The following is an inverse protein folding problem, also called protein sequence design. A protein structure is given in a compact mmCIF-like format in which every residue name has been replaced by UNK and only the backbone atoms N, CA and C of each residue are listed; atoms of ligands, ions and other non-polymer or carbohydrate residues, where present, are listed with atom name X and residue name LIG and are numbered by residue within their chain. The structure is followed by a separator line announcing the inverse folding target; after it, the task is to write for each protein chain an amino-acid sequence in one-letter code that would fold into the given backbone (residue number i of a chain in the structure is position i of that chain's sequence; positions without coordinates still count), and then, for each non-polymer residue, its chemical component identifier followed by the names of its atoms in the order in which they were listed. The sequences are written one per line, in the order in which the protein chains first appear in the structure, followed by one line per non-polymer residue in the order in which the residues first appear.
data_IF_639484139580
#
_entry.id   IF_639484139580
#
_cell.length_a   1.000
_cell.length_b   1.000
_cell.length_c   1.000
_cell.angle_alpha   90.00
_cell.angle_beta   90.00
_cell.angle_gamma   90.00
#
_symmetry.space_group_name_H-M   'P 1'
#
loop_
_entity.id
_entity.type
_entity.pdbx_description
1 polymer ?
#
# COMPACT_ATOMS: atom_id res chain seq x y z
N UNK A 1 9.66 6.77 -10.89
CA UNK A 1 9.22 5.26 -11.48
C UNK A 1 9.12 4.18 -10.57
N UNK A 2 8.01 3.45 -10.42
CA UNK A 2 7.57 2.47 -9.56
C UNK A 2 8.23 0.74 -9.96
N UNK A 3 8.65 0.24 -9.46
CA UNK A 3 8.75 -1.39 -9.47
C UNK A 3 8.44 -1.99 -8.47
N UNK A 4 7.92 -3.09 -9.07
CA UNK A 4 6.85 -3.86 -8.45
C UNK A 4 7.63 -5.47 -9.06
N UNK A 5 8.23 -6.58 -7.56
CA UNK A 5 8.91 -7.75 -7.48
C UNK A 5 7.72 -8.48 -6.82
N UNK A 6 6.76 -9.46 -7.25
CA UNK A 6 5.84 -10.43 -7.04
C UNK A 6 7.10 -11.81 -6.77
N UNK A 7 6.54 -11.95 -5.21
CA UNK A 7 7.20 -13.53 -4.41
C UNK A 7 6.00 -13.73 -3.87
N UNK A 8 6.43 -14.98 -3.72
CA UNK A 8 5.50 -15.56 -2.13
C UNK A 8 5.59 -17.33 -2.23
N UNK A 9 5.36 -17.69 -1.14
CA UNK A 9 5.10 -19.18 -0.81
C UNK A 9 3.73 -19.43 -0.17
N UNK A 10 2.76 -19.32 -0.88
CA UNK A 10 1.73 -19.21 0.11
C UNK A 10 0.77 -18.32 0.57
N UNK A 11 1.94 -16.82 0.31
CA UNK A 11 1.43 -15.62 0.85
C UNK A 11 2.02 -15.06 -0.71
N UNK A 12 1.45 -13.69 -0.69
CA UNK A 12 1.82 -13.05 -2.34
C UNK A 12 2.31 -12.00 -1.48
N UNK A 13 3.82 -11.86 -1.93
CA UNK A 13 4.68 -10.74 -1.37
C UNK A 13 4.88 -9.89 -2.79
N UNK A 14 4.25 -8.64 -2.57
CA UNK A 14 4.85 -7.48 -3.43
C UNK A 14 5.28 -6.32 -2.98
N UNK A 15 6.84 -6.63 -4.04
CA UNK A 15 7.79 -5.70 -3.22
C UNK A 15 8.12 -4.49 -3.96
N UNK A 16 7.45 -3.21 -3.17
CA UNK A 16 7.83 -1.97 -3.91
C UNK A 16 8.79 -1.28 -4.02
N UNK A 17 9.63 -0.22 -5.00
CA UNK A 17 10.61 0.21 -4.72
C UNK A 17 10.00 1.80 -5.61
N UNK A 18 11.06 2.60 -5.34
CA UNK A 18 11.15 3.70 -6.00
C UNK A 18 9.97 4.53 -5.74
N UNK A 19 9.44 5.25 -6.41
CA UNK A 19 8.07 6.12 -6.33
C UNK A 19 6.95 5.92 -6.56
N UNK A 20 5.92 5.82 -5.80
CA UNK A 20 4.54 5.64 -6.06
C UNK A 20 3.89 6.91 -6.60
N UNK A 21 3.88 7.33 -7.69
CA UNK A 21 2.85 8.52 -7.79
C UNK A 21 2.10 8.26 -8.89
N UNK A 22 2.18 7.75 -10.01
CA UNK A 22 1.25 7.40 -11.10
C UNK A 22 0.58 6.21 -11.13
N UNK A 23 1.12 5.38 -10.24
CA UNK A 23 0.88 3.93 -10.42
C UNK A 23 -0.07 3.48 -9.73
N UNK A 24 -0.99 3.98 -9.18
CA UNK A 24 -2.16 3.91 -8.03
C UNK A 24 -2.91 2.54 -8.97
N UNK A 25 -2.87 2.98 -10.22
CA UNK A 25 -4.24 2.31 -10.91
C UNK A 25 -3.42 0.72 -11.51
N UNK A 26 -2.26 1.11 -11.65
CA UNK A 26 -1.33 -0.47 -12.07
C UNK A 26 -1.80 -1.56 -10.26
N UNK A 27 -0.93 -0.59 -9.37
CA UNK A 27 -1.32 -1.46 -8.35
C UNK A 27 -3.17 -2.16 -7.74
N UNK A 28 -4.08 -1.57 -8.02
CA UNK A 28 -5.55 -1.62 -8.15
C UNK A 28 -5.53 -2.42 -8.69
N UNK A 29 -4.84 -2.45 -10.13
CA UNK A 29 -4.92 -3.64 -11.02
C UNK A 29 -4.99 -4.91 -10.69
N UNK A 30 -3.80 -5.02 -9.93
CA UNK A 30 -2.96 -6.29 -9.42
C UNK A 30 -3.57 -6.94 -8.59
N UNK A 31 -4.24 -6.02 -7.29
CA UNK A 31 -5.13 -6.49 -6.61
C UNK A 31 -6.36 -7.30 -7.04
N UNK A 32 -6.98 -6.56 -8.16
CA UNK A 32 -8.14 -7.13 -8.55
C UNK A 32 -7.37 -8.35 -8.77
N UNK A 33 -6.91 -8.53 -9.58
CA UNK A 33 -6.40 -9.76 -10.45
C UNK A 33 -6.14 -11.02 -9.63
N UNK A 34 -5.93 -10.77 -7.90
CA UNK A 34 -5.19 -11.38 -7.43
C UNK A 34 -6.55 -12.13 -6.26
N UNK A 35 -7.15 -13.65 -6.74
CA UNK A 35 -8.20 -14.35 -6.52
C UNK A 35 -8.12 -14.40 -4.74
N UNK A 36 -9.01 -13.84 -3.99
CA UNK A 36 -9.48 -14.54 -2.68
C UNK A 36 -9.10 -15.36 -1.68
N UNK A 37 -8.37 -15.43 -0.75
CA UNK A 37 -7.82 -16.01 -0.27
C UNK A 37 -6.50 -16.50 -0.04
N UNK A 38 -6.35 -15.28 -0.38
CA UNK A 38 -4.63 -15.21 -0.45
C UNK A 38 -4.07 -14.11 0.25
N UNK A 39 -3.54 -13.97 1.66
CA UNK A 39 -3.14 -12.85 2.78
C UNK A 39 -1.91 -12.32 1.20
N UNK A 40 -2.16 -10.83 1.13
CA UNK A 40 -1.52 -10.01 -0.13
C UNK A 40 -0.56 -8.94 1.42
N UNK A 41 0.74 -9.18 0.71
CA UNK A 41 1.85 -8.29 2.11
C UNK A 41 2.31 -7.29 1.04
N UNK A 42 2.34 -6.21 1.29
CA UNK A 42 3.13 -5.14 0.82
C UNK A 42 4.30 -4.91 1.04
N UNK A 43 5.36 -4.97 0.73
CA UNK A 43 6.70 -4.23 1.50
C UNK A 43 7.11 -3.29 0.78
N UNK A 44 7.18 -1.98 2.22
CA UNK A 44 7.35 -1.06 0.97
C UNK A 44 8.70 -0.20 1.61
N UNK A 45 9.82 -1.40 2.02
CA UNK A 45 10.81 -0.84 2.11
C UNK A 45 11.66 -0.24 1.37
N UNK A 46 11.73 -0.24 0.18
CA UNK A 46 12.76 0.55 -0.72
C UNK A 46 11.50 1.70 -1.12
N UNK A 47 10.61 1.91 -1.05
CA UNK A 47 9.70 3.02 -1.57
C UNK A 47 10.78 4.20 -0.91
N UNK A 48 10.32 5.11 -1.87
CA UNK A 48 11.62 6.53 -2.04
C UNK A 48 10.51 7.50 -1.39
N UNK A 49 9.31 7.28 -2.14
CA UNK A 49 8.49 8.83 -2.73
C UNK A 49 6.72 8.42 -2.54
N UNK A 50 5.99 8.83 -1.89
CA UNK A 50 4.63 8.78 -2.33
C UNK A 50 3.92 9.94 -2.47
N UNK A 51 2.74 9.99 -3.21
CA UNK A 51 1.97 11.42 -3.32
C UNK A 51 0.75 10.64 -2.44
N UNK A 52 -0.31 12.15 -2.69
CA UNK A 52 -0.99 12.27 -1.11
C UNK A 52 -2.29 10.56 -2.20
N UNK A 53 -2.42 10.47 -3.26
CA UNK A 53 -3.19 9.88 -3.62
C UNK A 53 -2.41 8.31 -3.63
N UNK A 54 -1.27 7.81 -3.20
CA UNK A 54 -0.34 6.72 -3.24
C UNK A 54 -1.00 6.55 -1.84
N UNK A 55 -0.61 7.29 -1.02
CA UNK A 55 -0.79 6.94 0.83
C UNK A 55 -2.82 6.80 0.68
N UNK A 56 -3.20 7.49 0.31
CA UNK A 56 -4.58 7.34 0.46
C UNK A 56 -4.81 5.74 0.02
N UNK A 57 -4.38 5.28 -0.89
CA UNK A 57 -4.54 4.23 -1.62
C UNK A 57 -3.93 3.01 -0.81
N UNK A 58 -2.89 3.33 0.06
CA UNK A 58 -2.03 2.43 0.90
C UNK A 58 -2.89 2.10 2.20
N UNK A 59 -3.43 3.49 2.40
CA UNK A 59 -4.60 3.32 3.58
C UNK A 59 -5.86 2.50 3.48
N UNK A 60 -6.27 2.55 2.21
CA UNK A 60 -7.09 1.85 1.91
C UNK A 60 -7.28 0.53 1.87
N UNK A 61 -5.75 0.02 1.26
CA UNK A 61 -5.38 -1.61 1.37
C UNK A 61 -5.05 -2.00 2.64
N UNK A 62 -4.37 -1.30 3.20
CA UNK A 62 -4.86 -1.62 4.87
C UNK A 62 -6.01 -1.83 5.40
N UNK A 63 -6.78 -0.81 5.21
CA UNK A 63 -8.11 -1.35 5.72
C UNK A 63 -8.92 -2.77 5.23
N UNK A 64 -8.44 -2.96 4.56
CA UNK A 64 -8.75 -3.90 3.65
C UNK A 64 -8.03 -5.12 3.57
N UNK A 65 -7.17 -5.15 4.74
CA UNK A 65 -6.79 -6.52 4.97
C UNK A 65 -5.48 -6.70 4.61
N UNK A 66 -4.88 -6.03 3.90
CA UNK A 66 -3.38 -6.26 2.83
C UNK A 66 -2.20 -5.39 4.11
N UNK A 67 -1.62 -6.66 4.10
CA UNK A 67 -0.26 -5.91 5.43
C UNK A 67 0.56 -5.13 4.79
N UNK A 68 1.18 -4.36 5.28
CA UNK A 68 2.24 -3.28 4.80
C UNK A 68 3.39 -3.63 5.85
N UNK A 69 4.31 -3.94 5.51
CA UNK A 69 5.75 -4.37 5.91
C UNK A 69 6.70 -3.63 5.38
N UNK A 70 7.72 -3.05 6.62
CA UNK A 70 8.79 -2.33 6.59
C UNK A 70 8.37 -0.59 6.13
N UNK A 71 7.39 -0.44 6.26
CA UNK A 71 6.33 0.84 6.09
C UNK A 71 8.00 2.01 6.17
N UNK A 72 8.51 2.80 5.80
CA UNK A 72 9.09 4.10 6.31
C UNK A 72 8.24 4.53 7.38
N UNK A 73 9.22 5.16 7.92
CA UNK A 73 8.59 6.08 9.33
C UNK A 73 7.57 6.72 8.25
N UNK A 74 8.16 7.69 7.89
CA UNK A 74 7.61 8.99 7.39
C UNK A 74 6.26 8.65 6.48
N UNK A 75 6.16 7.39 5.75
CA UNK A 75 4.97 7.28 4.59
C UNK A 75 4.22 6.58 6.05
N UNK A 76 4.37 6.05 6.98
CA UNK A 76 3.30 4.97 7.96
C UNK A 76 2.83 6.41 8.72
N UNK A 77 3.56 7.52 8.96
CA UNK A 77 2.86 8.53 9.70
C UNK A 77 1.76 9.21 8.96
N UNK A 78 2.32 9.16 8.16
CA UNK A 78 1.29 9.85 6.25
C UNK A 78 0.01 9.01 6.87
N UNK A 79 0.06 7.96 6.51
CA UNK A 79 -0.83 7.21 6.32
C UNK A 79 -1.91 6.56 7.76
N UNK A 80 -0.72 7.02 8.54
CA UNK A 80 -1.75 7.03 10.06
C UNK A 80 -2.74 8.29 10.24
N UNK A 81 -1.94 9.55 9.63
CA UNK A 81 -2.81 10.64 9.17
C UNK A 81 -4.30 10.72 8.25
N UNK A 82 -4.02 10.19 7.65
CA UNK A 82 -5.16 10.27 6.47
C UNK A 82 -6.22 8.61 7.21
N UNK A 83 -5.56 7.81 7.86
CA UNK A 83 -7.12 7.24 8.21
C UNK A 83 -7.63 7.75 9.95
N UNK A 84 -7.15 9.37 10.16
CA UNK A 84 -7.38 9.47 11.74
C UNK A 84 -8.32 10.54 11.16
N UNK A 85 -8.22 11.08 10.10
CA UNK A 85 -8.95 12.29 9.64
C UNK A 85 -10.67 11.94 9.54
N UNK A 86 -10.55 11.95 10.13
CA UNK A 86 -11.83 11.81 9.87
C UNK A 86 -12.83 11.83 10.86
N UNK A 87 -12.85 11.41 10.41
CA UNK A 87 -13.91 11.20 10.79
C UNK A 87 -14.84 11.61 12.03
N UNK A 88 -13.97 12.53 12.34
CA UNK A 88 -13.98 12.91 13.32
C UNK A 88 -15.32 13.83 13.29
N UNK A 89 -15.13 13.64 13.13
CA UNK A 89 -16.25 14.18 13.25
C UNK A 89 -17.01 14.31 13.82
N UNK A 90 -16.83 13.67 13.52
CA UNK A 90 -18.13 14.10 13.32
C UNK A 90 -18.20 13.88 14.06
N UNK A 91 -18.72 13.77 14.18
CA UNK A 91 -19.21 13.81 14.37
C UNK A 91 -19.22 14.09 14.64
#
# INVERSE_FOLDING_TARGET
MLRIERSGNGQLLFTLSGRIEGEVQELQKLIASEKSGQQLIFNLRDVTLVNQDAVKFLAHCEAHGITLEDCPLHIRTWIDQVKDRPRRRQS
#
